data_IF_588593376814
#
_entry.id   IF_588593376814
#
_cell.length_a   1.000
_cell.length_b   1.000
_cell.length_c   1.000
_cell.angle_alpha   90.00
_cell.angle_beta   90.00
_cell.angle_gamma   90.00
#
_symmetry.space_group_name_H-M   'P 1'
#
loop_
_entity.id
_entity.type
_entity.pdbx_description
1 polymer ?
#
# COMPACT_ATOMS: atom_id res chain seq x y z
N UNK A 1 43.85 -8.34 34.72
CA UNK A 1 42.40 -8.50 35.45
C UNK A 1 41.61 -7.86 34.69
N UNK A 2 40.75 -8.22 33.62
CA UNK A 2 39.19 -8.02 32.94
C UNK A 2 38.31 -8.53 33.21
N UNK A 3 37.26 -8.38 33.97
CA UNK A 3 36.04 -9.66 34.10
C UNK A 3 34.97 -9.30 33.12
N UNK A 4 35.28 -9.83 31.96
CA UNK A 4 34.22 -9.37 30.73
C UNK A 4 32.61 -9.92 31.75
N UNK A 5 32.03 -9.58 32.17
CA UNK A 5 30.61 -9.28 32.59
C UNK A 5 29.57 -9.77 31.74
N UNK A 6 28.86 -11.16 31.23
CA UNK A 6 27.93 -11.21 30.76
C UNK A 6 26.24 -11.03 31.00
N UNK A 7 26.34 -9.61 31.07
CA UNK A 7 25.16 -9.31 32.09
C UNK A 7 24.65 -8.27 31.25
N UNK A 8 24.46 -7.79 29.69
CA UNK A 8 24.16 -7.06 29.16
C UNK A 8 23.08 -7.87 27.37
N UNK A 9 23.21 -9.10 27.52
CA UNK A 9 23.15 -9.82 26.04
C UNK A 9 21.51 -10.30 26.28
N UNK A 10 20.94 -10.52 27.51
CA UNK A 10 19.56 -10.98 27.67
C UNK A 10 18.54 -9.90 27.23
N UNK A 11 18.73 -8.52 27.50
CA UNK A 11 17.64 -6.85 27.32
C UNK A 11 17.64 -6.71 26.08
N UNK A 12 18.98 -7.52 24.82
CA UNK A 12 18.24 -6.99 23.45
C UNK A 12 17.82 -7.81 22.80
N UNK A 13 18.21 -9.14 23.10
CA UNK A 13 17.18 -10.47 22.63
C UNK A 13 15.67 -10.35 22.98
N UNK A 14 15.35 -9.60 24.28
CA UNK A 14 13.77 -9.44 24.32
C UNK A 14 13.79 -8.16 23.49
N UNK A 15 14.13 -6.72 23.48
CA UNK A 15 13.81 -6.02 22.65
C UNK A 15 14.08 -6.28 20.94
N UNK A 16 14.90 -7.39 20.73
CA UNK A 16 14.50 -7.63 19.65
C UNK A 16 13.62 -8.72 18.77
N UNK A 17 12.81 -9.39 19.78
CA UNK A 17 11.96 -10.03 19.71
C UNK A 17 10.49 -9.46 19.68
N UNK A 18 10.25 -8.34 20.74
CA UNK A 18 9.30 -7.02 20.60
C UNK A 18 9.74 -6.46 19.45
N UNK A 19 10.63 -6.06 18.71
CA UNK A 19 10.15 -5.76 17.39
C UNK A 19 10.67 -6.26 16.58
N UNK A 20 10.50 -7.47 16.32
CA UNK A 20 9.93 -8.50 15.07
C UNK A 20 9.03 -8.68 15.00
N UNK A 21 8.21 -9.18 16.43
CA UNK A 21 6.41 -9.25 16.71
C UNK A 21 5.87 -8.07 16.31
N UNK A 22 6.41 -7.42 16.17
CA UNK A 22 5.91 -5.65 15.45
C UNK A 22 5.88 -5.60 14.55
N UNK A 23 6.67 -5.98 13.69
CA UNK A 23 7.11 -5.61 12.17
C UNK A 23 6.28 -7.13 11.48
N UNK A 24 6.00 -8.25 12.31
CA UNK A 24 5.05 -9.25 11.83
C UNK A 24 3.23 -8.73 12.01
N UNK A 25 3.00 -7.79 13.25
CA UNK A 25 2.05 -7.17 13.00
C UNK A 25 1.57 -6.35 12.06
N UNK A 26 2.68 -5.62 11.63
CA UNK A 26 3.10 -4.41 10.95
C UNK A 26 2.81 -4.63 9.53
N UNK A 27 2.78 -5.87 9.04
CA UNK A 27 2.16 -6.71 7.94
C UNK A 27 0.55 -6.83 7.69
N UNK A 28 -0.10 -6.56 8.15
CA UNK A 28 -1.69 -6.94 8.43
C UNK A 28 -2.28 -6.08 7.54
N UNK A 29 -2.78 -6.11 6.45
CA UNK A 29 -3.78 -5.37 5.63
C UNK A 29 -3.04 -4.00 5.07
N UNK A 30 -1.86 -3.86 4.46
CA UNK A 30 -2.00 -2.69 4.08
C UNK A 30 -2.79 -1.90 2.80
N UNK A 31 -4.19 -3.06 2.61
CA UNK A 31 -5.48 -2.08 2.18
C UNK A 31 -6.54 -2.56 2.48
N UNK A 32 -7.40 -1.68 2.71
CA UNK A 32 -8.68 -1.79 3.37
C UNK A 32 -10.12 -1.52 2.23
N UNK A 33 -9.47 -1.36 0.99
CA UNK A 33 -10.64 -0.96 -0.43
C UNK A 33 -10.31 -1.95 -1.37
N UNK A 34 -11.05 -2.96 -1.95
CA UNK A 34 -10.68 -3.94 -2.84
C UNK A 34 -11.68 -3.67 -4.07
N UNK A 35 -11.70 -2.83 -4.95
CA UNK A 35 -12.54 -2.77 -5.98
C UNK A 35 -12.54 -3.39 -7.04
N UNK A 36 -13.54 -3.79 -7.14
CA UNK A 36 -13.27 -5.62 -8.42
C UNK A 36 -13.45 -4.87 -9.51
N UNK A 37 -14.70 -3.26 -10.07
CA UNK A 37 -14.73 -2.81 -10.87
C UNK A 37 -13.71 -1.56 -11.35
N UNK A 38 -14.12 -1.00 -12.38
CA UNK A 38 -13.54 0.60 -12.46
C UNK A 38 -14.40 1.78 -11.90
N UNK A 39 -15.28 1.17 -11.90
CA UNK A 39 -16.33 2.22 -11.80
C UNK A 39 -16.27 2.46 -9.73
N UNK A 40 -16.05 1.05 -9.22
CA UNK A 40 -15.84 1.01 -7.68
C UNK A 40 -14.54 2.15 -7.51
N UNK A 41 -13.63 1.52 -8.30
CA UNK A 41 -12.36 1.93 -7.86
C UNK A 41 -12.92 3.93 -7.99
N UNK A 42 -13.18 3.85 -8.85
CA UNK A 42 -13.68 5.60 -9.49
C UNK A 42 -14.31 6.58 -8.22
N UNK A 43 -15.28 5.79 -7.96
CA UNK A 43 -15.71 6.04 -6.35
C UNK A 43 -14.49 6.55 -5.12
N UNK A 44 -14.04 5.02 -5.09
CA UNK A 44 -13.09 5.76 -4.02
C UNK A 44 -12.20 6.45 -3.93
N UNK A 45 -11.48 6.50 -5.20
CA UNK A 45 -10.73 7.78 -5.68
C UNK A 45 -11.50 9.40 -5.35
N UNK A 46 -12.64 9.12 -5.79
CA UNK A 46 -13.50 10.32 -5.52
C UNK A 46 -13.48 10.92 -4.32
N UNK A 47 -13.37 9.71 -2.84
CA UNK A 47 -13.80 10.12 -1.69
C UNK A 47 -12.58 10.63 -1.31
N UNK A 48 -12.10 12.02 -0.78
CA UNK A 48 -11.00 12.61 -0.11
C UNK A 48 -10.73 12.02 1.35
N UNK A 49 -11.47 11.08 2.06
CA UNK A 49 -11.24 10.43 3.15
C UNK A 49 -10.47 9.33 2.83
N UNK A 50 -10.66 8.65 2.08
CA UNK A 50 -9.93 7.59 1.67
C UNK A 50 -8.66 8.07 0.81
N UNK A 51 -7.25 7.29 2.20
CA UNK A 51 -6.25 7.42 1.22
C UNK A 51 -5.95 6.20 0.34
N UNK A 52 -5.11 6.90 -0.78
CA UNK A 52 -4.84 5.58 -2.39
C UNK A 52 -4.44 5.17 -1.39
N UNK A 53 -3.35 4.87 -0.80
CA UNK A 53 -2.53 3.83 -0.27
C UNK A 53 -3.22 3.01 0.44
N UNK A 54 -4.42 2.74 0.50
CA UNK A 54 -5.10 1.81 1.16
C UNK A 54 -5.79 0.79 0.28
N UNK A 55 -6.50 1.49 -1.17
CA UNK A 55 -6.74 0.92 -2.03
C UNK A 55 -5.85 -0.40 -2.83
N UNK A 56 -6.32 -1.61 -2.20
CA UNK A 56 -6.13 -2.64 -3.87
C UNK A 56 -5.89 -2.42 -5.41
N UNK A 57 -5.18 -2.40 -5.81
CA UNK A 57 -5.73 -1.96 -7.06
C UNK A 57 -5.22 -3.23 -8.12
N UNK A 58 -4.69 -4.03 -7.65
CA UNK A 58 -3.99 -5.48 -8.44
C UNK A 58 -5.12 -6.45 -9.11
N UNK A 59 -6.10 -6.19 -8.34
CA UNK A 59 -7.89 -6.68 -9.66
C UNK A 59 -8.24 -5.89 -10.70
N UNK A 60 -7.82 -4.70 -10.72
CA UNK A 60 -7.87 -3.50 -11.68
C UNK A 60 -7.07 -3.61 -12.83
N UNK A 61 -7.71 -3.42 -13.96
CA UNK A 61 -6.98 -3.74 -15.54
C UNK A 61 -6.59 -2.40 -16.73
N UNK A 62 -8.36 -1.87 -16.25
CA UNK A 62 -8.81 -0.68 -16.62
C UNK A 62 -8.79 0.78 -15.66
N UNK A 63 -7.70 1.27 -15.64
CA UNK A 63 -7.40 2.48 -15.05
C UNK A 63 -7.73 4.02 -16.02
N UNK A 64 -8.62 3.85 -16.74
CA UNK A 64 -8.85 4.82 -17.84
C UNK A 64 -9.99 5.88 -16.83
N UNK A 65 -9.22 7.54 -17.21
CA UNK A 65 -10.14 8.54 -16.45
C UNK A 65 -10.80 8.31 -15.20
N UNK A 66 -9.82 7.62 -14.35
CA UNK A 66 -9.99 7.77 -12.93
C UNK A 66 -10.25 9.20 -12.44
N UNK A 67 -9.48 9.63 -12.72
CA UNK A 67 -9.29 11.26 -12.03
C UNK A 67 -9.73 12.43 -13.39
N UNK A 68 -10.77 11.70 -14.21
CA UNK A 68 -11.30 12.64 -15.12
C UNK A 68 -12.42 13.53 -14.04
N UNK A 69 -12.20 15.00 -14.11
CA UNK A 69 -13.51 15.67 -13.25
C UNK A 69 -12.99 15.97 -11.74
N UNK A 70 -12.22 14.76 -11.28
CA UNK A 70 -11.70 14.88 -9.66
C UNK A 70 -11.19 16.35 -9.68
N UNK A 71 -11.81 17.18 -8.13
CA UNK A 71 -11.45 18.09 -7.63
C UNK A 71 -10.22 17.82 -6.16
N UNK A 72 -10.13 16.30 -6.23
CA UNK A 72 -8.99 16.06 -5.06
C UNK A 72 -7.46 16.51 -5.32
N UNK A 73 -7.14 17.14 -4.17
CA UNK A 73 -5.25 17.63 -4.10
C UNK A 73 -4.43 16.77 -3.25
N UNK A 74 -5.05 15.96 -2.57
CA UNK A 74 -4.16 15.00 -1.85
C UNK A 74 -4.16 13.86 -2.54
N UNK A 75 -2.88 13.41 -3.05
CA UNK A 75 -2.40 11.93 -3.74
C UNK A 75 -1.88 10.85 -3.40
N UNK A 76 -1.30 10.99 -2.03
CA UNK A 76 -0.05 10.64 -1.12
C UNK A 76 -1.08 8.74 -1.42
N UNK A 77 -0.12 8.09 -1.20
CA UNK A 77 -0.53 6.60 -1.26
C UNK A 77 -0.43 5.80 -2.64
N UNK A 78 -0.88 6.80 -3.43
CA UNK A 78 -0.38 6.66 -4.92
C UNK A 78 0.29 5.85 -5.55
N UNK A 79 1.20 5.86 -5.10
CA UNK A 79 3.01 5.03 -5.78
C UNK A 79 2.67 4.07 -5.13
N UNK A 80 2.10 3.24 -4.02
CA UNK A 80 1.94 2.01 -3.77
C UNK A 80 1.03 1.07 -4.53
N UNK A 81 0.14 1.89 -5.61
CA UNK A 81 -0.75 0.88 -6.77
C UNK A 81 -0.04 0.01 -7.31
N UNK A 82 -0.36 -1.11 -7.59
CA UNK A 82 0.27 -2.12 -8.66
C UNK A 82 -0.48 -2.01 -9.98
N UNK A 83 0.28 -1.18 -10.74
CA UNK A 83 0.05 -1.12 -12.71
C UNK A 83 0.54 -1.89 -13.23
N UNK A 84 1.12 -3.10 -12.65
CA UNK A 84 1.89 -4.21 -13.90
C UNK A 84 0.56 -4.96 -14.68
N UNK A 85 -0.86 -4.91 -14.43
CA UNK A 85 -1.52 -5.39 -15.10
C UNK A 85 -2.37 -5.01 -15.86
N UNK A 86 -1.89 -3.31 -15.82
CA UNK A 86 -2.88 -2.15 -16.66
C UNK A 86 -2.36 -2.41 -17.75
N UNK A 87 -3.90 -2.52 -18.92
CA UNK A 87 -3.59 -2.42 -20.41
C UNK A 87 -3.65 -1.03 -21.25
N UNK A 88 -2.60 -0.76 -21.82
CA UNK A 88 -2.54 0.37 -22.56
C UNK A 88 -3.23 -0.24 -24.04
N UNK A 89 -4.62 0.17 -24.04
CA UNK A 89 -5.37 0.21 -25.83
C UNK A 89 -4.76 0.94 -26.25
N UNK A 90 -3.32 0.80 -26.82
CA UNK A 90 -2.70 0.99 -28.09
C UNK A 90 -3.56 1.26 -29.59
N UNK A 91 -4.15 2.41 -29.82
CA UNK A 91 -4.73 2.44 -31.65
C UNK A 91 -3.85 1.58 -32.31
N UNK A 92 -4.64 0.39 -33.10
CA UNK A 92 -4.61 -0.15 -34.21
C UNK A 92 -4.74 0.44 -35.42
N UNK A 93 -3.69 1.38 -35.52
CA UNK A 93 -2.96 1.97 -36.72
C UNK A 93 -3.58 0.45 -37.90
N UNK A 94 -4.31 0.70 -38.83
CA UNK A 94 -4.34 0.45 -39.92
C UNK A 94 -3.76 0.84 -41.35
#
# INVERSE_FOLDING_TARGET
>A
MYKMGTKKKVGFALLAIMVFNLSSSYADSQHKYFPKTREELKAFVQDESINLGEIDTSAITDMAKLFEGSTRQDFSGIESWDTCKVKYYGIYVR
#
